data_IF_184154532672
#
_entry.id   IF_184154532672
#
_cell.length_a   1.000
_cell.length_b   1.000
_cell.length_c   1.000
_cell.angle_alpha   90.00
_cell.angle_beta   90.00
_cell.angle_gamma   90.00
#
_symmetry.space_group_name_H-M   'P 1'
#
loop_
_entity.id
_entity.type
_entity.pdbx_description
1 polymer ?
#
# COMPACT_ATOMS: atom_id res chain seq x y z
N UNK A 1 -11.16 7.70 11.30
CA UNK A 1 -9.85 8.27 11.35
C UNK A 1 -8.81 8.18 9.98
N UNK A 2 -8.55 9.44 9.54
CA UNK A 2 -7.29 9.37 8.53
C UNK A 2 -6.46 8.00 8.83
N UNK A 3 -6.04 7.39 7.83
CA UNK A 3 -4.74 6.13 7.52
C UNK A 3 -4.01 6.77 8.10
N UNK A 4 -2.95 6.41 9.32
CA UNK A 4 -1.86 6.76 9.22
C UNK A 4 -0.55 6.70 7.95
N UNK A 5 0.24 7.32 7.93
CA UNK A 5 1.10 7.26 6.48
C UNK A 5 2.22 6.26 7.24
N UNK A 6 2.15 5.06 6.31
CA UNK A 6 2.57 3.58 6.03
C UNK A 6 3.88 4.37 5.74
N UNK A 7 4.50 5.36 5.32
CA UNK A 7 5.39 5.18 4.44
C UNK A 7 5.96 5.87 2.91
N UNK A 8 4.40 6.14 2.59
CA UNK A 8 4.45 6.73 1.88
C UNK A 8 5.30 8.08 1.66
N UNK A 9 5.21 8.91 2.05
CA UNK A 9 6.27 9.72 2.46
C UNK A 9 7.50 10.06 1.95
N UNK A 10 7.69 8.81 2.64
CA UNK A 10 9.81 8.63 2.26
C UNK A 10 9.76 7.79 1.35
N UNK A 11 8.86 7.27 0.72
CA UNK A 11 8.67 6.54 -0.39
C UNK A 11 8.63 7.76 -1.64
N UNK A 12 7.98 8.58 -2.04
CA UNK A 12 8.08 9.47 -2.55
C UNK A 12 9.19 10.15 -2.79
N UNK A 13 9.46 10.51 -1.49
CA UNK A 13 11.02 11.35 -1.76
C UNK A 13 11.95 10.82 -1.99
N UNK A 14 12.18 9.10 -1.63
CA UNK A 14 13.15 8.49 -2.25
C UNK A 14 12.86 7.94 -3.77
N UNK A 15 11.54 8.36 -4.35
CA UNK A 15 11.62 7.75 -5.82
C UNK A 15 11.64 9.55 -6.48
N UNK A 16 12.06 10.55 -6.16
CA UNK A 16 11.93 11.73 -6.26
C UNK A 16 13.60 12.38 -6.45
N UNK A 17 13.99 11.89 -5.35
CA UNK A 17 15.77 11.39 -5.53
C UNK A 17 16.76 10.47 -6.74
N UNK A 18 15.90 9.52 -6.57
CA UNK A 18 16.06 8.51 -7.83
C UNK A 18 15.65 9.03 -8.79
N UNK A 19 14.91 9.89 -9.27
CA UNK A 19 14.73 10.30 -10.84
C UNK A 19 15.40 11.56 -11.25
N UNK A 20 15.95 12.11 -10.12
CA UNK A 20 17.02 13.43 -10.31
C UNK A 20 15.79 14.72 -10.04
N UNK A 21 14.52 14.63 -9.49
CA UNK A 21 13.49 15.45 -9.17
C UNK A 21 13.37 16.31 -7.98
N UNK A 22 14.48 15.39 -7.27
CA UNK A 22 14.84 15.59 -5.81
C UNK A 22 16.29 16.62 -5.57
N UNK A 23 16.58 17.17 -4.63
CA UNK A 23 17.29 18.04 -4.20
C UNK A 23 18.70 16.73 -4.13
N UNK A 24 18.41 15.61 -3.52
CA UNK A 24 19.61 14.45 -3.94
C UNK A 24 19.48 13.71 -4.73
N UNK A 25 20.76 12.78 -5.23
CA UNK A 25 20.48 12.05 -6.09
C UNK A 25 20.62 10.54 -5.22
N UNK A 26 20.00 9.24 -5.64
CA UNK A 26 19.79 7.96 -4.84
C UNK A 26 19.68 7.39 -6.01
N UNK A 27 21.29 6.64 -6.25
CA UNK A 27 21.57 5.41 -7.10
C UNK A 27 21.98 4.48 -6.07
N UNK A 28 21.88 3.20 -6.66
CA UNK A 28 22.02 2.15 -6.37
C UNK A 28 22.77 0.84 -7.41
N UNK A 29 23.50 -0.35 -7.11
CA UNK A 29 23.51 -0.93 -8.54
C UNK A 29 22.34 -1.71 -8.51
N UNK A 30 22.35 -2.07 -10.11
CA UNK A 30 21.65 -2.87 -10.59
C UNK A 30 21.02 -4.15 -10.41
N UNK A 31 21.52 -4.59 -9.61
CA UNK A 31 21.02 -6.59 -9.19
C UNK A 31 20.84 -6.02 -7.24
N UNK A 32 21.21 -5.32 -6.98
CA UNK A 32 20.69 -4.56 -5.38
C UNK A 32 19.07 -4.02 -6.02
N UNK A 33 18.97 -3.18 -7.15
CA UNK A 33 17.65 -2.46 -7.26
C UNK A 33 16.98 -3.96 -7.54
N UNK A 34 17.09 -4.76 -8.40
CA UNK A 34 16.26 -5.77 -8.75
C UNK A 34 15.66 -6.74 -7.84
N UNK A 35 16.29 -7.09 -6.93
CA UNK A 35 16.17 -7.82 -5.62
C UNK A 35 15.21 -7.32 -4.41
N UNK A 36 15.82 -5.87 -4.44
CA UNK A 36 14.97 -4.92 -3.85
C UNK A 36 13.18 -4.54 -4.26
N UNK A 37 13.11 -4.72 -5.76
CA UNK A 37 11.62 -4.95 -6.50
C UNK A 37 11.09 -5.78 -6.20
N UNK A 38 11.94 -7.40 -6.52
CA UNK A 38 11.35 -8.60 -6.25
C UNK A 38 10.88 -8.79 -4.79
N UNK A 39 11.62 -8.20 -3.52
CA UNK A 39 11.08 -8.10 -2.44
C UNK A 39 9.78 -7.09 -2.03
N UNK A 40 9.69 -6.32 -3.02
CA UNK A 40 8.19 -5.44 -2.31
C UNK A 40 7.34 -6.66 -3.37
N UNK A 41 7.53 -6.80 -4.67
CA UNK A 41 6.86 -7.60 -5.11
C UNK A 41 6.16 -8.90 -4.13
N UNK A 42 6.61 -9.61 -3.85
CA UNK A 42 6.09 -10.77 -2.15
C UNK A 42 5.99 -9.88 -1.53
N UNK A 43 6.46 -8.70 -0.70
CA UNK A 43 4.87 -8.12 0.40
C UNK A 43 3.74 -7.49 -0.35
N UNK A 44 3.55 -7.36 -1.61
CA UNK A 44 2.75 -6.81 -2.50
C UNK A 44 1.38 -8.10 -2.50
N UNK A 45 2.07 -8.98 -2.84
CA UNK A 45 1.32 -10.59 -3.09
C UNK A 45 0.91 -10.31 -1.44
N UNK A 46 1.80 -10.94 -0.56
CA UNK A 46 1.60 -11.12 0.75
C UNK A 46 0.01 -10.55 1.19
N UNK A 47 0.66 -9.41 0.85
CA UNK A 47 -0.78 -8.22 1.43
C UNK A 47 -2.13 -8.46 0.66
N UNK A 48 -1.99 -8.85 -1.09
CA UNK A 48 -3.48 -9.28 -1.74
C UNK A 48 -3.78 -10.43 -1.13
N UNK A 49 -2.88 -11.33 -0.64
CA UNK A 49 -3.88 -12.63 -0.17
C UNK A 49 -4.32 -12.07 1.23
N UNK A 50 -3.85 -11.54 2.35
CA UNK A 50 -4.56 -10.89 3.39
C UNK A 50 -5.73 -10.21 2.80
N UNK A 51 -5.98 -9.39 1.97
CA UNK A 51 -7.06 -8.42 1.84
C UNK A 51 -8.06 -9.63 0.79
N UNK A 52 -7.62 -10.38 0.17
CA UNK A 52 -8.78 -11.57 -0.04
C UNK A 52 -9.40 -12.27 0.78
N UNK A 53 -8.29 -12.61 2.08
CA UNK A 53 -8.98 -13.32 2.79
C UNK A 53 -10.05 -12.70 3.55
N UNK A 54 -9.96 -11.24 3.55
CA UNK A 54 -10.90 -10.30 4.90
C UNK A 54 -12.19 -9.81 4.58
N UNK A 55 -12.85 -10.86 3.28
CA UNK A 55 -14.30 -10.28 2.81
C UNK A 55 -14.73 -10.72 4.36
N UNK A 56 -14.41 -11.28 5.06
CA UNK A 56 -15.33 -12.04 6.17
C UNK A 56 -15.71 -10.95 7.28
N UNK A 57 -14.55 -10.01 7.52
CA UNK A 57 -14.43 -8.68 8.74
C UNK A 57 -15.17 -7.66 8.56
N UNK A 58 -15.51 -7.10 7.40
CA UNK A 58 -16.43 -6.35 6.96
C UNK A 58 -17.52 -6.85 7.71
N UNK A 59 -18.15 -7.66 7.32
CA UNK A 59 -19.85 -8.16 7.53
C UNK A 59 -19.70 -8.99 9.06
N UNK A 60 -19.87 -8.62 9.95
CA UNK A 60 -20.07 -9.23 11.22
C UNK A 60 -21.65 -9.46 12.14
N UNK A 61 -21.30 -10.72 11.87
CA UNK A 61 -22.64 -11.35 12.36
C UNK A 61 -22.40 -12.29 13.49
N UNK A 62 -23.71 -12.62 14.12
CA UNK A 62 -23.87 -13.62 15.60
C UNK A 62 -23.98 -12.44 16.89
N UNK A 63 -24.11 -10.98 16.63
CA UNK A 63 -24.52 -10.18 17.56
C UNK A 63 -26.13 -9.93 18.01
N UNK A 64 -26.46 -10.75 19.05
CA UNK A 64 -28.34 -10.80 19.64
C UNK A 64 -28.61 -8.78 18.67
N UNK A 65 -29.79 -9.04 18.47
CA UNK A 65 -30.47 -7.75 17.55
C UNK A 65 -30.89 -7.25 18.73
N UNK A 66 -30.03 -7.11 19.55
CA UNK A 66 -30.70 -5.47 21.14
C UNK A 66 -29.23 -4.70 20.46
N UNK A 67 -29.84 -2.91 21.05
CA UNK A 67 -29.32 -2.16 20.92
C UNK A 67 -27.70 -2.24 21.15
N UNK A 68 -26.94 -3.01 22.13
CA UNK A 68 -25.81 -3.11 22.62
C UNK A 68 -25.51 -4.05 21.44
N UNK A 69 -25.84 -5.32 20.76
CA UNK A 69 -25.13 -6.21 19.51
C UNK A 69 -25.27 -5.27 18.36
N UNK A 70 -26.23 -4.75 18.16
CA UNK A 70 -25.81 -3.73 17.00
C UNK A 70 -24.99 -2.89 17.01
N UNK A 71 -24.46 -2.36 18.29
CA UNK A 71 -23.31 -1.18 18.06
C UNK A 71 -21.75 -2.48 18.29
N UNK A 72 -21.92 -3.60 18.56
CA UNK A 72 -21.04 -4.40 18.31
C UNK A 72 -20.50 -4.70 17.06
N UNK A 73 -21.36 -4.94 16.22
CA UNK A 73 -21.29 -5.87 14.88
C UNK A 73 -20.91 -4.46 14.15
N UNK A 74 -21.75 -3.13 14.21
CA UNK A 74 -21.32 -1.94 13.67
C UNK A 74 -20.09 -1.72 13.91
N UNK A 75 -19.40 -1.17 15.34
CA UNK A 75 -17.96 -1.57 15.96
C UNK A 75 -17.15 -2.36 15.00
N UNK A 76 -17.21 -3.33 14.95
CA UNK A 76 -16.08 -4.32 14.57
C UNK A 76 -16.30 -4.64 12.86
N UNK A 77 -17.51 -3.94 12.31
CA UNK A 77 -16.96 -3.47 10.36
C UNK A 77 -16.50 -2.69 10.59
N UNK A 78 -16.55 -1.55 11.52
CA UNK A 78 -16.09 -0.58 11.10
C UNK A 78 -13.94 -0.45 11.28
N UNK A 79 -13.69 -1.46 12.56
CA UNK A 79 -12.33 -1.77 12.30
C UNK A 79 -11.97 -2.91 11.16
N UNK A 80 -12.82 -4.08 10.92
CA UNK A 80 -12.53 -4.31 9.61
C UNK A 80 -11.98 -3.84 8.41
N UNK A 81 -12.79 -2.33 8.12
CA UNK A 81 -12.66 -1.36 7.14
C UNK A 81 -11.22 -0.60 7.13
N UNK A 82 -11.05 -0.04 8.64
CA UNK A 82 -9.64 0.21 9.05
C UNK A 82 -8.78 -0.43 8.85
N UNK A 83 -8.93 -2.30 8.83
CA UNK A 83 -7.57 -2.70 8.38
C UNK A 83 -7.32 -3.02 6.85
N UNK A 84 -8.94 -3.05 6.28
CA UNK A 84 -8.49 -3.22 5.24
C UNK A 84 -7.63 -1.95 4.72
N UNK A 85 -8.02 -0.90 4.46
CA UNK A 85 -7.38 0.84 4.29
C UNK A 85 -5.91 0.76 4.93
N UNK A 86 -5.75 0.11 5.80
CA UNK A 86 -4.07 -0.24 6.22
C UNK A 86 -3.43 -0.83 5.33
N UNK A 87 -4.27 -2.20 5.01
CA UNK A 87 -3.22 -3.41 4.46
C UNK A 87 -3.29 -2.48 3.01
N UNK A 88 -4.33 -1.69 2.51
CA UNK A 88 -4.00 -0.90 1.05
C UNK A 88 -3.37 -0.10 0.84
N UNK A 89 -2.42 0.40 2.30
CA UNK A 89 -2.03 1.48 2.16
C UNK A 89 -0.31 1.33 2.43
N UNK A 90 -0.34 0.04 3.05
CA UNK A 90 0.89 -0.52 2.97
C UNK A 90 1.45 -1.34 1.57
N UNK A 91 0.26 -1.30 0.60
CA UNK A 91 0.74 -1.86 -0.46
C UNK A 91 1.15 -0.63 -1.63
N UNK A 92 0.43 0.45 -1.49
CA UNK A 92 1.12 1.81 -2.05
C UNK A 92 2.13 1.51 -1.65
N UNK A 93 2.68 1.62 -0.03
CA UNK A 93 4.24 2.41 -0.17
C UNK A 93 5.26 1.42 -0.75
N UNK A 94 4.68 -0.56 -0.46
CA UNK A 94 5.26 -1.41 -1.50
C UNK A 94 5.73 -0.73 -2.65
N UNK A 95 4.76 -0.48 -3.43
CA UNK A 95 5.00 -0.05 -4.77
C UNK A 95 5.61 1.13 -5.17
N UNK A 96 5.65 2.36 -4.13
CA UNK A 96 6.15 3.33 -4.45
C UNK A 96 8.04 3.20 -3.92
N UNK A 97 7.97 2.44 -3.13
CA UNK A 97 9.43 1.71 -2.94
C UNK A 97 9.94 1.02 -3.88
N UNK A 98 9.05 0.03 -4.80
CA UNK A 98 9.49 -0.42 -5.95
C UNK A 98 9.98 0.15 -6.45
N UNK A 99 9.00 1.54 -6.73
CA UNK A 99 9.27 2.45 -8.26
C UNK A 99 10.62 3.33 -7.72
N UNK A 100 11.19 3.53 -6.53
CA UNK A 100 12.24 4.31 -6.16
C UNK A 100 13.36 3.47 -6.57
N UNK A 101 13.52 2.05 -5.71
CA UNK A 101 14.76 0.94 -6.23
C UNK A 101 15.12 0.88 -7.45
N UNK A 102 13.79 0.78 -8.55
CA UNK A 102 14.02 0.37 -10.03
C UNK A 102 14.64 1.62 -10.34
N UNK A 103 14.11 3.30 -9.75
CA UNK A 103 14.77 4.45 -10.24
C UNK A 103 15.54 3.94 -10.40
N UNK A 104 16.06 4.26 -9.11
CA UNK A 104 17.74 4.07 -8.34
C UNK A 104 18.56 2.93 -9.20
N UNK A 105 17.99 1.94 -9.82
CA UNK A 105 18.71 1.35 -10.52
C UNK A 105 18.52 1.38 -11.67
N UNK A 106 18.37 2.52 -12.30
CA UNK A 106 18.42 2.93 -13.86
C UNK A 106 17.34 2.27 -14.78
N UNK A 107 16.30 1.07 -14.06
CA UNK A 107 15.42 0.65 -14.60
C UNK A 107 13.85 1.53 -14.71
N UNK A 108 14.17 2.68 -15.36
CA UNK A 108 13.35 3.93 -15.54
C UNK A 108 11.80 3.42 -16.23
N UNK A 109 11.87 2.26 -16.86
CA UNK A 109 10.43 2.03 -17.39
C UNK A 109 9.51 1.14 -16.56
N UNK A 110 9.90 0.47 -15.55
CA UNK A 110 9.55 -0.50 -14.71
C UNK A 110 9.48 0.38 -13.69
N UNK A 111 10.21 1.08 -13.36
CA UNK A 111 9.62 2.09 -12.19
C UNK A 111 8.60 3.23 -12.04
N UNK A 112 8.14 3.38 -13.51
CA UNK A 112 7.33 4.27 -13.84
C UNK A 112 6.15 3.72 -13.94
N UNK A 113 6.36 2.01 -14.64
CA UNK A 113 5.10 1.19 -14.00
C UNK A 113 4.50 0.84 -12.72
N UNK A 114 5.72 0.79 -11.77
CA UNK A 114 5.25 0.44 -10.49
C UNK A 114 4.86 1.95 -9.78
N UNK A 115 5.40 3.14 -10.20
CA UNK A 115 4.78 4.36 -9.56
C UNK A 115 3.27 4.48 -9.96
N UNK A 116 2.99 4.35 -11.33
CA UNK A 116 1.60 4.32 -11.62
C UNK A 116 0.64 3.14 -11.31
N UNK A 117 1.11 2.20 -10.98
CA UNK A 117 0.19 1.20 -10.14
C UNK A 117 -0.12 1.92 -9.03
N UNK A 118 0.80 2.24 -7.67
CA UNK A 118 0.55 3.15 -6.17
C UNK A 118 -0.01 3.81 -7.12
N UNK A 119 -0.43 4.65 -8.14
CA UNK A 119 -1.20 5.99 -7.74
C UNK A 119 -2.82 5.30 -8.33
N UNK A 120 -3.11 4.45 -8.94
CA UNK A 120 -3.84 3.53 -9.28
C UNK A 120 -4.71 3.15 -8.34
N UNK A 121 -3.45 2.75 -7.55
CA UNK A 121 -4.02 2.33 -6.29
C UNK A 121 -4.82 2.94 -5.07
N UNK A 122 -3.98 3.77 -5.02
CA UNK A 122 -4.15 5.49 -4.51
C UNK A 122 -5.67 6.30 -4.95
N UNK A 123 -5.90 6.03 -5.96
CA UNK A 123 -7.12 6.43 -7.01
C UNK A 123 -8.53 5.87 -6.54
N UNK A 124 -8.19 4.50 -6.56
CA UNK A 124 -9.25 3.60 -6.35
C UNK A 124 -9.78 3.50 -4.57
N UNK A 125 -9.05 3.64 -3.86
CA UNK A 125 -9.26 4.36 -2.10
C UNK A 125 -9.52 5.30 -2.02
N UNK A 126 -9.59 6.55 -2.99
CA UNK A 126 -10.39 7.53 -2.82
C UNK A 126 -12.12 7.19 -3.30
N UNK A 127 -12.16 6.57 -4.43
CA UNK A 127 -13.65 6.14 -5.07
C UNK A 127 -14.14 5.65 -4.38
N UNK A 128 -13.23 4.52 -3.63
CA UNK A 128 -14.33 3.40 -2.45
C UNK A 128 -14.51 3.90 -1.19
N UNK A 129 -14.78 5.01 -0.92
CA UNK A 129 -14.76 6.42 0.52
C UNK A 129 -16.24 7.23 0.03
#
# INVERSE_FOLDING_TARGET
MGTPDTGQQTARELYAAATGSGGAVFEIAEDVARNLAAACDRLVEDLQRVRRADHLLTAVTGFPELPSGCGLARGFGDKGREFVDTVLSFQETALLFKAAYLAAGKHFAEAEAANRAALELAAARLEAR
#
